data_IF_521258991314
#
_entry.id   IF_521258991314
#
_cell.length_a   1.000
_cell.length_b   1.000
_cell.length_c   1.000
_cell.angle_alpha   90.00
_cell.angle_beta   90.00
_cell.angle_gamma   90.00
#
_symmetry.space_group_name_H-M   'P 1'
#
loop_
_entity.id
_entity.type
_entity.pdbx_description
1 polymer ?
#
# COMPACT_ATOMS: atom_id res chain seq x y z
N UNK A 1 -23.76 -15.29 -12.35
CA UNK A 1 -22.78 -14.82 -11.27
C UNK A 1 -22.37 -13.43 -11.63
N UNK A 2 -21.72 -13.34 -10.28
CA UNK A 2 -21.03 -11.75 -10.56
C UNK A 2 -19.31 -12.09 -10.53
N UNK A 3 -18.66 -11.36 -10.49
CA UNK A 3 -17.18 -11.98 -10.28
C UNK A 3 -17.46 -11.83 -8.39
N UNK A 4 -17.91 -11.67 -7.81
CA UNK A 4 -17.94 -11.31 -6.20
C UNK A 4 -18.69 -13.03 -5.85
N UNK A 5 -19.40 -13.58 -6.73
CA UNK A 5 -20.23 -14.54 -6.24
C UNK A 5 -19.34 -15.74 -6.71
N UNK A 6 -18.44 -15.78 -7.75
CA UNK A 6 -17.34 -16.40 -7.88
C UNK A 6 -16.05 -16.30 -6.80
N UNK A 7 -15.92 -14.98 -6.09
CA UNK A 7 -14.66 -15.21 -5.17
C UNK A 7 -15.43 -15.63 -3.85
N UNK A 8 -16.40 -15.37 -3.45
CA UNK A 8 -17.15 -15.87 -2.46
C UNK A 8 -17.39 -17.59 -2.16
N UNK A 9 -17.49 -18.13 -3.63
CA UNK A 9 -17.56 -19.68 -3.63
C UNK A 9 -15.74 -19.96 -3.16
N UNK A 10 -14.73 -19.43 -3.72
CA UNK A 10 -13.52 -19.41 -3.39
C UNK A 10 -13.13 -19.36 -2.34
N UNK A 11 -13.67 -18.41 -1.47
CA UNK A 11 -13.76 -18.70 -0.19
C UNK A 11 -14.00 -19.30 0.81
N UNK A 12 -14.91 -20.16 0.65
CA UNK A 12 -15.74 -21.28 1.58
C UNK A 12 -14.74 -22.25 1.15
N UNK A 13 -13.69 -22.45 0.29
CA UNK A 13 -12.71 -23.50 -0.16
C UNK A 13 -11.57 -22.92 1.11
N UNK A 14 -11.13 -22.03 0.97
CA UNK A 14 -10.25 -21.31 1.64
C UNK A 14 -10.59 -22.01 3.12
N UNK A 15 -11.62 -21.58 3.45
CA UNK A 15 -12.27 -21.79 4.82
C UNK A 15 -12.23 -23.05 5.42
N UNK A 16 -12.37 -24.27 4.42
CA UNK A 16 -12.26 -26.27 4.33
C UNK A 16 -10.87 -26.19 5.27
N UNK A 17 -9.56 -25.40 4.42
CA UNK A 17 -8.52 -26.11 4.97
C UNK A 17 -8.07 -24.40 6.14
N UNK A 18 -8.60 -23.93 6.43
CA UNK A 18 -8.27 -22.97 7.35
C UNK A 18 -7.72 -23.26 8.67
N UNK A 19 -6.24 -23.41 9.07
CA UNK A 19 -5.88 -23.39 10.10
C UNK A 19 -4.88 -22.74 11.38
N UNK A 20 -5.09 -21.22 10.84
CA UNK A 20 -4.67 -20.15 11.43
C UNK A 20 -5.65 -19.74 12.83
N UNK A 21 -6.56 -20.24 12.95
CA UNK A 21 -7.23 -19.29 14.19
C UNK A 21 -6.95 -18.70 15.09
N UNK A 22 -5.37 -19.48 15.86
CA UNK A 22 -5.20 -18.86 17.17
C UNK A 22 -3.68 -17.59 16.63
N UNK A 23 -3.46 -17.12 15.46
CA UNK A 23 -2.59 -16.13 15.11
C UNK A 23 -2.82 -15.15 15.95
N UNK A 24 -1.80 -14.48 16.73
CA UNK A 24 -2.19 -13.51 17.81
C UNK A 24 -1.86 -12.33 16.90
N UNK A 25 -2.81 -10.83 17.17
CA UNK A 25 -3.33 -9.03 16.47
C UNK A 25 -1.89 -9.22 16.34
N UNK A 26 -1.65 -8.69 16.63
CA UNK A 26 0.65 -8.19 16.17
C UNK A 26 1.29 -8.81 15.75
N UNK A 27 1.32 -7.74 14.36
CA UNK A 27 2.57 -8.77 13.41
C UNK A 27 4.09 -9.48 13.76
N UNK A 28 3.94 -10.68 13.51
CA UNK A 28 4.79 -11.62 14.05
C UNK A 28 6.48 -11.38 13.69
N UNK A 29 6.24 -10.30 12.30
CA UNK A 29 7.66 -9.77 12.13
C UNK A 29 7.67 -8.09 12.55
N UNK A 30 7.01 -7.52 13.41
CA UNK A 30 6.64 -6.14 13.27
C UNK A 30 6.88 -5.47 12.07
N UNK A 31 6.61 -5.70 11.39
CA UNK A 31 6.79 -4.52 10.12
C UNK A 31 5.09 -4.73 9.18
N UNK A 32 5.48 -3.28 9.00
CA UNK A 32 4.21 -2.32 7.67
C UNK A 32 4.56 -2.26 6.22
N UNK A 33 3.75 -3.08 5.44
CA UNK A 33 3.98 -2.61 4.00
C UNK A 33 2.99 -1.55 4.10
N UNK A 34 3.49 -0.50 3.20
CA UNK A 34 2.63 0.47 2.28
C UNK A 34 3.25 -0.14 0.61
N UNK A 35 2.18 -0.19 -0.15
CA UNK A 35 2.27 -0.73 -1.65
C UNK A 35 1.19 -0.29 -2.62
N UNK A 36 0.98 0.25 -3.42
CA UNK A 36 0.00 0.51 -4.42
C UNK A 36 -1.24 -1.02 -4.86
N UNK A 37 -2.20 -0.54 -5.01
CA UNK A 37 -3.13 -1.28 -4.78
C UNK A 37 -2.97 -2.25 -6.21
N UNK A 38 -2.62 -1.96 -7.02
CA UNK A 38 -2.36 -2.46 -8.42
C UNK A 38 -2.28 -3.97 -8.16
N UNK A 39 -3.50 -4.76 -9.32
CA UNK A 39 -3.59 -5.77 -9.53
C UNK A 39 -2.56 -6.95 -9.69
N UNK A 40 -1.51 -6.65 -9.99
CA UNK A 40 -0.59 -6.98 -10.64
C UNK A 40 0.89 -7.87 -9.21
N UNK A 41 0.70 -6.53 -8.23
CA UNK A 41 1.47 -6.53 -7.10
C UNK A 41 0.39 -7.71 -6.42
N UNK A 42 1.48 -8.64 -5.84
CA UNK A 42 1.06 -9.58 -4.25
C UNK A 42 2.09 -9.46 -3.46
N UNK A 43 2.04 -8.96 -2.64
CA UNK A 43 2.95 -8.22 -1.39
C UNK A 43 3.48 -9.40 -0.79
N UNK A 44 2.55 -10.30 -0.30
CA UNK A 44 3.19 -11.82 0.69
C UNK A 44 3.67 -12.78 -0.61
N UNK A 45 3.56 -13.14 -1.62
CA UNK A 45 4.33 -13.62 -3.14
C UNK A 45 5.51 -12.94 -2.69
N UNK A 46 5.65 -12.02 -2.94
CA UNK A 46 6.79 -10.86 -3.38
C UNK A 46 7.83 -11.28 -2.29
N UNK A 47 7.31 -10.67 -1.03
CA UNK A 47 8.00 -10.77 0.48
C UNK A 47 8.22 -12.23 0.78
N UNK A 48 7.56 -13.25 0.64
CA UNK A 48 7.45 -14.55 1.18
C UNK A 48 6.79 -14.38 2.94
N UNK A 49 6.18 -13.60 2.68
CA UNK A 49 4.83 -13.80 3.77
C UNK A 49 4.09 -14.89 4.05
N UNK A 50 3.86 -14.77 5.78
CA UNK A 50 2.78 -15.99 5.72
C UNK A 50 1.65 -15.19 6.53
N UNK A 51 0.01 -15.97 6.49
CA UNK A 51 -1.11 -15.10 7.68
C UNK A 51 -0.53 -14.63 9.01
N UNK A 52 -0.62 -13.47 9.59
CA UNK A 52 0.13 -12.69 10.67
C UNK A 52 1.66 -12.40 10.57
N UNK A 53 2.25 -12.34 9.67
CA UNK A 53 3.59 -11.80 9.53
C UNK A 53 4.02 -10.61 9.55
N UNK A 54 2.91 -9.43 8.82
CA UNK A 54 2.91 -8.30 8.36
C UNK A 54 1.81 -8.06 8.13
N UNK A 55 1.51 -6.00 8.58
CA UNK A 55 0.46 -5.54 8.26
C UNK A 55 0.68 -5.14 6.94
N UNK A 56 -0.10 -5.26 5.85
CA UNK A 56 -0.51 -4.81 4.58
C UNK A 56 -1.47 -3.47 4.43
N UNK A 57 -1.22 -2.20 3.95
CA UNK A 57 -1.51 -0.89 3.69
C UNK A 57 -1.58 -0.99 2.29
N UNK A 58 -2.69 -0.50 1.62
CA UNK A 58 -2.78 -0.55 0.32
C UNK A 58 -3.41 0.75 -0.30
N UNK A 59 -3.28 1.61 -1.40
CA UNK A 59 -4.23 2.19 -1.91
C UNK A 59 -3.68 2.69 -3.65
N UNK A 60 -4.38 3.55 -3.75
CA UNK A 60 -3.60 4.19 -5.31
C UNK A 60 -2.55 4.63 -5.46
N UNK A 61 -1.28 3.86 -5.87
CA UNK A 61 0.38 4.65 -6.21
C UNK A 61 1.14 4.09 -5.06
N UNK A 62 0.16 3.66 -4.07
CA UNK A 62 0.59 3.19 -2.79
C UNK A 62 1.36 4.45 -1.90
N UNK A 63 0.60 6.06 -2.56
CA UNK A 63 1.18 6.81 -1.61
C UNK A 63 1.12 7.34 -0.05
N UNK A 64 1.62 8.13 0.61
CA UNK A 64 1.33 8.21 1.45
C UNK A 64 0.77 9.03 1.70
N UNK A 65 -0.67 9.24 2.26
CA UNK A 65 -1.38 9.89 2.45
C UNK A 65 -1.56 10.21 4.25
N UNK A 66 -2.64 11.23 4.58
CA UNK A 66 -2.96 11.22 5.90
C UNK A 66 -3.51 9.83 6.61
N UNK A 67 -4.23 8.83 5.32
CA UNK A 67 -4.66 7.52 6.10
C UNK A 67 -3.70 6.90 6.00
N UNK A 68 -2.71 6.73 5.43
CA UNK A 68 -1.47 6.11 5.51
C UNK A 68 -0.67 6.27 6.62
N UNK A 69 -0.65 7.63 7.22
CA UNK A 69 -0.20 7.91 8.28
C UNK A 69 -0.56 7.67 9.37
N UNK A 70 -2.38 7.73 9.50
CA UNK A 70 -3.24 7.05 10.61
C UNK A 70 -3.05 5.85 10.75
N UNK A 71 -2.73 4.84 9.59
CA UNK A 71 -2.73 3.15 9.61
C UNK A 71 -1.47 2.99 9.94
N UNK A 72 -0.15 3.22 9.75
CA UNK A 72 1.23 3.62 9.78
C UNK A 72 1.47 3.95 12.04
N UNK A 73 0.84 4.89 12.24
CA UNK A 73 0.91 5.00 13.72
C UNK A 73 0.39 4.27 14.26
N UNK A 74 -0.93 3.50 13.64
CA UNK A 74 -1.98 2.26 15.00
C UNK A 74 -1.23 1.17 14.49
N UNK A 75 -0.72 0.91 13.69
CA UNK A 75 0.47 -0.46 13.46
C UNK A 75 1.70 0.26 14.62
N UNK A 76 2.19 1.11 14.38
CA UNK A 76 3.37 1.20 15.12
C UNK A 76 3.01 1.27 16.83
N UNK A 77 2.27 2.23 17.48
CA UNK A 77 1.78 2.59 18.79
C UNK A 77 0.64 1.55 19.25
N UNK A 78 -0.05 0.90 18.13
CA UNK A 78 -1.32 -0.31 19.19
C UNK A 78 -0.62 -1.31 19.09
N UNK A 79 0.01 -1.75 18.05
CA UNK A 79 0.11 -2.95 17.49
C UNK A 79 1.71 -3.80 17.08
N UNK A 80 2.45 -2.72 17.72
CA UNK A 80 3.88 -3.00 17.83
C UNK A 80 5.00 -3.45 16.74
N UNK A 81 4.54 -2.75 15.08
CA UNK A 81 5.39 -2.49 14.20
C UNK A 81 6.58 -1.59 14.69
N UNK A 82 7.80 -2.13 14.03
CA UNK A 82 8.91 -1.28 14.04
C UNK A 82 9.38 -0.70 12.74
N UNK A 83 8.78 -1.48 11.47
CA UNK A 83 10.04 -1.39 10.45
C UNK A 83 8.59 -0.88 9.42
N UNK A 84 8.76 -0.22 8.13
CA UNK A 84 8.46 0.15 7.34
C UNK A 84 8.85 -0.21 5.89
N UNK A 85 8.08 -0.68 5.12
CA UNK A 85 8.78 -0.94 3.33
C UNK A 85 7.72 -0.17 2.65
N UNK A 86 7.87 0.57 1.96
CA UNK A 86 7.30 1.54 1.01
C UNK A 86 7.51 0.81 -0.56
N UNK A 87 6.50 0.83 -1.14
CA UNK A 87 6.83 -0.23 -2.56
C UNK A 87 5.88 0.62 -3.23
N UNK A 88 6.41 1.35 -4.50
CA UNK A 88 5.64 1.18 -5.51
C UNK A 88 6.22 0.34 -7.14
N UNK A 89 5.25 0.77 -7.60
CA UNK A 89 5.96 -0.39 -9.08
C UNK A 89 5.84 0.39 -10.50
N UNK A 90 6.67 -0.20 -11.53
CA UNK A 90 6.73 0.44 -13.14
C UNK A 90 5.34 0.56 -13.22
N UNK A 91 5.42 0.92 -14.50
CA UNK A 91 3.52 0.64 -15.34
C UNK A 91 2.78 1.49 -13.96
N UNK A 92 2.82 2.14 -13.53
CA UNK A 92 2.01 2.81 -12.15
C UNK A 92 1.00 3.94 -12.94
N UNK A 93 -0.50 3.36 -12.47
CA UNK A 93 -1.99 4.07 -13.06
C UNK A 93 -1.40 5.68 -13.13
N UNK A 94 -0.98 5.65 -11.75
CA UNK A 94 -0.71 7.48 -11.15
C UNK A 94 0.28 8.11 -12.41
N UNK A 95 1.29 7.87 -12.88
CA UNK A 95 1.51 8.30 -13.57
C UNK A 95 0.86 8.47 -15.47
N UNK A 96 -0.22 8.53 -15.43
CA UNK A 96 -1.19 8.20 -16.63
C UNK A 96 -1.55 9.50 -16.53
N UNK A 97 -1.71 9.97 -15.57
CA UNK A 97 -3.11 11.61 -15.54
C UNK A 97 -2.36 12.30 -14.80
N UNK A 98 -2.46 13.83 -14.92
CA UNK A 98 -2.63 14.76 -13.78
C UNK A 98 -3.97 14.96 -12.99
N UNK A 99 -3.12 15.76 -11.67
CA UNK A 99 -4.43 15.98 -10.76
C UNK A 99 -5.48 16.91 -11.31
N UNK A 100 -5.06 18.01 -12.17
CA UNK A 100 -5.89 18.87 -12.70
C UNK A 100 -6.69 17.76 -13.94
N UNK A 101 -6.30 17.16 -14.47
CA UNK A 101 -6.86 16.71 -15.61
C UNK A 101 -8.39 15.86 -15.25
N UNK A 102 -7.94 15.04 -13.92
CA UNK A 102 -8.72 14.30 -13.25
C UNK A 102 -9.73 14.94 -12.45
N UNK A 103 -9.34 15.92 -12.36
CA UNK A 103 -10.35 16.77 -11.35
C UNK A 103 -11.47 17.57 -11.98
N UNK A 104 -10.89 17.91 -13.54
CA UNK A 104 -11.06 19.23 -14.26
C UNK A 104 -12.65 18.17 -14.56
N UNK A 105 -12.51 16.45 -15.16
CA UNK A 105 -12.91 15.68 -15.77
C UNK A 105 -14.05 14.91 -14.45
N UNK A 106 -13.58 14.95 -13.60
CA UNK A 106 -14.81 14.92 -12.48
C UNK A 106 -16.08 16.16 -11.80
N UNK A 107 -15.64 17.10 -12.37
CA UNK A 107 -16.43 18.37 -12.01
C UNK A 107 -17.29 18.25 -13.70
N UNK A 108 -16.83 17.98 -14.68
CA UNK A 108 -17.42 17.79 -15.94
C UNK A 108 -18.56 16.92 -15.90
N UNK A 109 -18.28 15.54 -14.99
CA UNK A 109 -18.93 14.71 -15.08
C UNK A 109 -20.13 14.85 -13.76
N UNK A 110 -19.86 15.39 -12.94
CA UNK A 110 -20.64 15.25 -11.53
C UNK A 110 -21.11 17.07 -10.94
N UNK A 111 -20.76 18.05 -11.53
CA UNK A 111 -20.65 19.10 -11.45
C UNK A 111 -20.38 19.73 -10.37
N UNK A 112 -19.28 19.15 -9.22
CA UNK A 112 -18.81 19.09 -8.03
C UNK A 112 -17.35 18.71 -7.68
N UNK A 113 -16.61 19.66 -7.78
CA UNK A 113 -15.22 19.31 -7.28
C UNK A 113 -14.85 18.32 -6.14
N UNK A 114 -13.59 17.92 -6.07
CA UNK A 114 -13.27 16.23 -5.17
C UNK A 114 -12.84 17.29 -3.70
N UNK A 115 -13.29 16.84 -2.81
CA UNK A 115 -12.50 17.51 -1.55
C UNK A 115 -11.17 16.81 -0.96
N UNK A 116 -10.68 16.27 -2.13
CA UNK A 116 -9.18 15.63 -2.06
C UNK A 116 -8.61 15.28 -3.61
N UNK A 117 -7.40 14.98 -3.15
CA UNK A 117 -6.28 15.23 -4.58
C UNK A 117 -5.61 13.48 -4.91
N UNK A 118 -5.76 13.71 -6.19
CA UNK A 118 -5.83 12.57 -6.83
C UNK A 118 -4.05 11.85 -6.32
N UNK A 119 -3.10 12.78 -6.14
CA UNK A 119 -2.08 12.30 -5.97
C UNK A 119 -1.49 11.56 -6.54
N UNK A 120 -1.39 12.32 -8.32
CA UNK A 120 -0.70 11.45 -9.40
C UNK A 120 0.42 12.36 -9.31
N UNK A 121 1.88 11.66 -9.84
CA UNK A 121 3.22 11.73 -9.79
C UNK A 121 3.29 11.26 -11.25
N UNK A 122 4.93 12.01 -11.22
CA UNK A 122 5.39 12.05 -13.28
C UNK A 122 6.89 10.93 -12.98
N UNK A 123 7.13 10.77 -11.79
CA UNK A 123 8.77 10.27 -11.49
C UNK A 123 8.60 9.19 -9.96
N UNK A 124 8.72 7.85 -10.39
CA UNK A 124 8.24 7.21 -9.52
C UNK A 124 9.36 7.20 -8.29
N UNK A 125 10.57 7.10 -8.76
CA UNK A 125 11.90 6.97 -7.53
C UNK A 125 11.89 8.14 -6.70
N UNK A 126 11.46 9.48 -7.37
CA UNK A 126 11.21 10.82 -6.32
C UNK A 126 9.93 10.82 -5.71
N UNK A 127 8.76 9.91 -6.24
CA UNK A 127 7.54 10.05 -5.25
C UNK A 127 8.25 8.92 -3.94
N UNK A 128 8.78 7.64 -4.10
CA UNK A 128 9.25 7.33 -3.25
C UNK A 128 9.76 7.99 -2.23
N UNK A 129 11.25 8.60 -2.77
CA UNK A 129 11.62 9.38 -1.78
C UNK A 129 10.34 10.45 -1.21
N UNK A 130 9.72 10.96 -1.64
CA UNK A 130 9.15 12.06 -1.00
C UNK A 130 8.06 11.11 0.02
N UNK A 131 7.41 9.74 -0.42
CA UNK A 131 6.69 9.35 0.57
C UNK A 131 7.62 8.63 1.98
N UNK A 132 9.03 8.52 1.74
CA UNK A 132 10.21 8.28 2.65
C UNK A 132 10.12 9.09 3.68
N UNK A 133 10.04 10.32 3.37
CA UNK A 133 10.51 11.79 4.00
C UNK A 133 8.90 11.99 4.95
N UNK A 134 8.01 11.87 3.90
CA UNK A 134 6.34 12.01 4.73
C UNK A 134 6.33 11.03 6.15
N UNK A 135 7.13 10.03 5.79
CA UNK A 135 6.71 8.89 7.03
C UNK A 135 8.04 9.43 8.39
N UNK A 136 8.74 9.71 7.61
CA UNK A 136 9.93 10.14 8.98
C UNK A 136 9.98 11.22 9.24
N UNK A 137 9.80 12.33 8.84
CA UNK A 137 9.51 13.58 9.17
C UNK A 137 7.64 13.83 10.18
N UNK A 138 7.63 13.16 9.89
CA UNK A 138 5.73 12.50 10.34
C UNK A 138 5.86 12.32 12.08
N UNK A 139 5.49 13.07 13.00
CA UNK A 139 5.50 13.32 14.59
C UNK A 139 4.91 12.43 14.88
N UNK A 140 3.83 11.76 14.10
CA UNK A 140 3.03 10.81 14.21
C UNK A 140 3.50 9.34 14.17
N UNK A 141 5.06 9.16 13.48
CA UNK A 141 5.29 7.74 13.35
C UNK A 141 6.94 7.81 14.14
N UNK A 142 6.55 7.32 15.40
CA UNK A 142 7.55 6.85 16.61
C UNK A 142 9.04 6.01 16.16
N UNK A 143 8.74 5.00 15.26
CA UNK A 143 9.76 4.63 14.93
C UNK A 143 10.17 4.71 13.37
N UNK A 144 11.52 5.28 12.77
CA UNK A 144 11.62 5.76 11.84
C UNK A 144 13.15 5.85 11.03
N UNK A 145 13.98 4.89 11.77
CA UNK A 145 15.24 4.27 12.28
C UNK A 145 15.26 2.90 10.98
N UNK A 146 14.31 2.43 10.26
CA UNK A 146 13.62 1.40 9.40
C UNK A 146 12.76 1.68 8.53
N UNK A 147 12.85 2.94 8.02
CA UNK A 147 11.96 3.29 6.84
C UNK A 147 12.71 2.89 5.46
N UNK A 148 12.28 1.83 4.68
CA UNK A 148 13.14 1.99 3.17
C UNK A 148 12.20 1.82 1.81
N UNK A 149 12.24 2.80 0.87
CA UNK A 149 11.05 2.47 -0.10
C UNK A 149 12.24 1.37 -1.54
N UNK A 150 11.23 1.29 -2.11
CA UNK A 150 11.10 0.09 -3.37
C UNK A 150 10.03 0.20 -4.27
N UNK A 151 11.08 -0.35 -5.71
CA UNK A 151 10.26 -0.05 -6.85
C UNK A 151 10.20 -1.59 -7.40
N UNK A 152 9.17 -2.01 -7.50
CA UNK A 152 8.55 -3.46 -7.95
C UNK A 152 8.57 -3.45 -9.26
N UNK A 153 9.36 -4.09 -10.21
CA UNK A 153 9.22 -4.17 -11.53
C UNK A 153 8.40 -5.24 -12.20
N UNK A 154 6.87 -4.57 -12.38
CA UNK A 154 5.78 -5.54 -13.10
C UNK A 154 6.46 -6.26 -13.98
N UNK A 155 7.06 -6.33 -14.82
CA UNK A 155 7.72 -7.43 -16.07
C UNK A 155 8.81 -8.05 -15.29
N UNK A 156 9.03 -8.33 -14.22
CA UNK A 156 9.83 -9.63 -13.68
C UNK A 156 9.83 -9.80 -12.27
N UNK A 157 9.35 -9.28 -11.56
CA UNK A 157 9.03 -9.42 -10.33
C UNK A 157 10.39 -8.95 -9.37
N UNK A 158 10.78 -8.12 -10.24
CA UNK A 158 12.25 -7.91 -8.95
C UNK A 158 11.45 -6.54 -8.71
N UNK A 159 12.68 -6.62 -7.14
CA UNK A 159 12.30 -5.42 -5.97
C UNK A 159 13.61 -4.35 -6.26
N UNK A 160 13.59 -3.43 -6.37
CA UNK A 160 14.99 -2.13 -6.40
C UNK A 160 14.62 -1.26 -5.37
N UNK A 161 15.98 -0.97 -4.69
CA UNK A 161 15.61 -0.03 -3.72
C UNK A 161 15.69 1.03 -3.76
N UNK A 162 15.18 2.04 -3.37
CA UNK A 162 15.46 3.47 -4.25
C UNK A 162 16.34 4.66 -3.12
N UNK A 163 17.50 4.56 -3.13
CA UNK A 163 18.42 5.70 -2.48
C UNK A 163 17.93 7.01 -2.45
#
# INVERSE_FOLDING_TARGET
MSTTDDLLHNAEAYAASFDKGDLPLPPARKIAILACMDARLNPYGLLGLSEGDAHVIRNAGGVVTDDEIRSLAISQRLLGTEEIILIHHTDCGMLTFTDDAFRQQLVDDTGQEPGWAAESFTDLEADVRKGIERITSSPFIPKTDKVRGFIYHVESGKLVEVS
#
